data_IF_073246764376
#
_entry.id   IF_073246764376
#
_cell.length_a   1.000
_cell.length_b   1.000
_cell.length_c   1.000
_cell.angle_alpha   90.00
_cell.angle_beta   90.00
_cell.angle_gamma   90.00
#
_symmetry.space_group_name_H-M   'P 1'
#
loop_
_entity.id
_entity.type
_entity.pdbx_description
1 polymer ?
#
# COMPACT_ATOMS: atom_id res chain seq x y z
N UNK A 1 -26.77 27.10 22.55
CA UNK A 1 -26.14 27.55 22.66
C UNK A 1 -24.40 27.53 23.12
N UNK A 2 -23.70 26.44 22.58
CA UNK A 2 -23.00 26.08 23.06
C UNK A 2 -21.75 25.70 21.60
N UNK A 3 -20.55 26.04 22.13
CA UNK A 3 -19.57 26.86 20.82
C UNK A 3 -19.48 25.85 19.87
N UNK A 4 -19.43 25.97 18.12
CA UNK A 4 -18.65 25.54 17.13
C UNK A 4 -17.39 25.96 17.57
N UNK A 5 -16.02 24.91 17.78
CA UNK A 5 -14.95 25.31 17.41
C UNK A 5 -14.75 25.17 16.03
N UNK A 6 -14.29 26.53 15.97
CA UNK A 6 -13.88 27.44 14.35
C UNK A 6 -12.51 26.75 14.59
N UNK A 7 -12.19 26.11 13.62
CA UNK A 7 -10.96 24.89 13.01
C UNK A 7 -10.24 26.82 12.13
N UNK A 8 -9.67 26.84 12.99
CA UNK A 8 -7.98 27.91 12.23
C UNK A 8 -8.10 27.60 10.92
N UNK A 9 -8.64 28.29 10.01
CA UNK A 9 -7.83 27.85 8.58
C UNK A 9 -6.03 28.47 8.23
N UNK A 10 -5.38 27.25 8.19
CA UNK A 10 -4.15 27.04 7.83
C UNK A 10 -4.57 27.66 6.08
N UNK A 11 -3.90 29.04 5.91
CA UNK A 11 -4.11 29.27 4.58
C UNK A 11 -2.63 28.96 3.89
N UNK A 12 -2.93 27.64 3.44
CA UNK A 12 -2.29 27.20 1.76
C UNK A 12 -3.71 26.60 0.95
N UNK A 13 -3.39 27.13 -0.24
CA UNK A 13 -4.74 26.90 -1.14
C UNK A 13 -4.52 24.96 -0.39
N UNK A 14 -5.79 24.46 0.16
CA UNK A 14 -5.96 23.49 0.20
C UNK A 14 -6.24 22.64 -0.76
N UNK A 15 -5.50 21.65 -1.22
CA UNK A 15 -6.17 20.73 -2.56
C UNK A 15 -7.64 20.30 -2.16
N UNK A 16 -8.09 20.28 -3.19
CA UNK A 16 -9.40 19.62 -2.87
C UNK A 16 -9.57 18.25 -2.67
N UNK A 17 -10.49 17.70 -1.80
CA UNK A 17 -10.52 16.29 -1.33
C UNK A 17 -11.27 15.58 -1.86
N UNK A 18 -11.56 14.80 -2.57
CA UNK A 18 -12.79 14.00 -2.70
C UNK A 18 -13.05 12.86 -1.97
N UNK A 19 -13.75 12.04 -1.75
CA UNK A 19 -14.20 10.53 -1.50
C UNK A 19 -15.10 10.12 -2.47
N UNK A 20 -14.38 9.11 -3.11
CA UNK A 20 -15.22 7.78 -3.79
C UNK A 20 -14.96 6.36 -2.67
N UNK A 21 -16.68 6.14 -2.64
CA UNK A 21 -17.05 5.09 -1.71
C UNK A 21 -17.94 3.99 -2.36
N UNK A 22 -17.46 2.77 -2.06
CA UNK A 22 -18.80 1.40 -2.51
C UNK A 22 -18.64 1.05 -1.30
N UNK A 23 -20.01 -0.03 -1.67
CA UNK A 23 -20.99 -0.52 -0.63
C UNK A 23 -21.63 -1.51 -0.96
N UNK A 24 -21.43 -3.17 -0.35
CA UNK A 24 -22.51 -4.18 -1.11
C UNK A 24 -23.83 -4.03 -0.56
N UNK A 25 -24.71 -3.98 -1.24
CA UNK A 25 -25.84 -3.96 -0.42
C UNK A 25 -26.83 -5.23 -1.24
N UNK A 26 -26.70 -6.46 -0.55
CA UNK A 26 -27.67 -7.99 -1.33
C UNK A 26 -26.51 -8.00 -2.21
N UNK A 27 -27.30 -8.01 -3.36
CA UNK A 27 -26.00 -8.75 -4.55
C UNK A 27 -25.67 -7.45 -5.67
N UNK A 28 -26.17 -6.24 -5.09
CA UNK A 28 -25.51 -4.60 -5.90
C UNK A 28 -24.48 -4.10 -5.24
N UNK A 29 -23.53 -3.56 -6.11
CA UNK A 29 -22.62 -2.66 -5.39
C UNK A 29 -22.87 -1.29 -5.88
N UNK A 30 -23.34 -0.27 -4.69
CA UNK A 30 -23.77 0.86 -4.62
C UNK A 30 -22.26 1.71 -4.29
N UNK A 31 -22.60 2.95 -5.21
CA UNK A 31 -20.89 3.86 -5.65
C UNK A 31 -21.81 4.96 -5.30
N UNK A 32 -20.56 6.29 -4.27
CA UNK A 32 -20.54 7.51 -4.29
C UNK A 32 -19.30 7.81 -4.74
N UNK A 33 -19.62 9.46 -5.08
CA UNK A 33 -18.47 10.20 -5.09
C UNK A 33 -18.72 11.54 -4.76
N UNK A 34 -17.73 12.14 -3.78
CA UNK A 34 -18.50 13.20 -3.31
C UNK A 34 -16.92 14.38 -3.32
N UNK A 35 -17.44 15.67 -3.31
CA UNK A 35 -16.49 16.78 -3.11
C UNK A 35 -16.10 17.01 -1.48
N UNK A 36 -15.45 16.87 -0.60
CA UNK A 36 -15.24 17.20 0.83
C UNK A 36 -15.53 19.16 0.86
N UNK A 37 -16.62 19.01 1.78
CA UNK A 37 -16.76 20.44 2.21
C UNK A 37 -18.04 21.12 1.23
N UNK A 38 -18.57 20.25 -0.12
CA UNK A 38 -19.23 20.75 -1.00
C UNK A 38 -20.45 20.06 -1.18
N UNK A 39 -21.47 19.38 -0.18
CA UNK A 39 -22.52 18.42 -0.32
C UNK A 39 -23.05 18.32 -1.67
N UNK A 40 -22.66 19.31 -2.82
CA UNK A 40 -23.90 19.65 -3.91
C UNK A 40 -23.51 18.92 -4.98
N UNK A 41 -21.84 18.66 -4.66
CA UNK A 41 -20.86 18.24 -5.62
C UNK A 41 -20.95 16.70 -5.33
N UNK A 42 -21.54 15.94 -4.99
CA UNK A 42 -22.18 14.37 -5.12
C UNK A 42 -22.59 13.78 -6.24
N UNK A 43 -22.40 12.57 -6.79
CA UNK A 43 -22.47 11.63 -7.67
C UNK A 43 -22.93 10.21 -7.04
N UNK A 44 -24.03 9.59 -7.49
CA UNK A 44 -24.03 7.81 -6.83
C UNK A 44 -23.86 7.27 -7.98
N UNK A 45 -24.04 5.97 -7.93
CA UNK A 45 -24.12 5.08 -9.11
C UNK A 45 -24.54 3.80 -8.72
N UNK A 46 -25.00 2.70 -9.53
CA UNK A 46 -25.16 1.41 -8.94
C UNK A 46 -24.18 0.42 -10.08
N UNK A 47 -23.15 -0.20 -9.22
CA UNK A 47 -22.01 -1.17 -10.64
C UNK A 47 -23.10 -1.97 -11.36
N UNK A 48 -22.59 -2.36 -12.79
CA UNK A 48 -23.39 -3.50 -13.25
C UNK A 48 -22.55 -5.04 -12.90
N UNK A 49 -23.19 -5.89 -12.42
CA UNK A 49 -22.88 -6.80 -11.42
C UNK A 49 -22.13 -8.04 -12.38
N UNK A 50 -22.46 -8.36 -13.48
CA UNK A 50 -22.02 -8.93 -14.40
C UNK A 50 -20.58 -9.12 -14.81
N UNK A 51 -20.59 -7.47 -15.66
CA UNK A 51 -19.67 -6.83 -15.91
C UNK A 51 -18.24 -6.83 -14.94
N UNK A 52 -18.93 -6.02 -13.56
CA UNK A 52 -17.83 -5.96 -12.73
C UNK A 52 -16.86 -7.10 -12.07
N UNK A 53 -18.01 -9.15 -12.41
CA UNK A 53 -17.20 -9.94 -11.73
C UNK A 53 -16.43 -10.73 -12.79
N UNK A 54 -16.43 -10.41 -13.96
CA UNK A 54 -15.47 -10.40 -15.26
C UNK A 54 -14.19 -9.63 -15.19
N UNK A 55 -14.53 -8.24 -14.68
CA UNK A 55 -13.50 -7.75 -14.53
C UNK A 55 -12.51 -7.91 -12.95
N UNK A 56 -13.05 -8.25 -12.09
CA UNK A 56 -12.69 -8.71 -10.71
C UNK A 56 -11.89 -10.22 -11.28
N UNK A 57 -12.58 -11.14 -12.15
CA UNK A 57 -11.75 -11.96 -12.65
C UNK A 57 -10.83 -12.27 -13.64
N UNK A 58 -10.71 -11.12 -14.47
CA UNK A 58 -9.24 -10.92 -14.93
C UNK A 58 -8.06 -9.75 -13.87
N UNK A 59 -8.47 -9.89 -13.34
CA UNK A 59 -7.51 -8.66 -12.18
C UNK A 59 -6.98 -10.06 -11.42
N UNK A 60 -8.07 -10.80 -10.90
CA UNK A 60 -7.69 -11.97 -10.22
C UNK A 60 -6.61 -12.85 -11.14
N UNK A 61 -6.85 -13.37 -12.31
CA UNK A 61 -6.20 -14.18 -13.27
C UNK A 61 -4.52 -13.06 -13.42
N UNK A 62 -4.50 -11.88 -12.73
CA UNK A 62 -3.43 -11.20 -12.73
C UNK A 62 -2.38 -11.23 -12.36
N UNK A 63 -2.92 -11.49 -10.86
CA UNK A 63 -1.95 -11.15 -9.80
C UNK A 63 -1.07 -12.61 -9.19
N UNK A 64 -0.11 -12.52 -8.54
CA UNK A 64 0.96 -13.71 -8.39
C UNK A 64 0.14 -14.49 -7.33
N UNK A 65 -1.00 -14.26 -6.81
CA UNK A 65 -1.30 -15.04 -5.78
C UNK A 65 -1.96 -16.69 -6.76
N UNK A 66 -1.78 -17.75 -5.68
CA UNK A 66 -2.51 -19.05 -6.51
C UNK A 66 -3.98 -19.24 -6.65
N UNK A 67 -4.16 -19.60 -7.99
CA UNK A 67 -5.87 -19.90 -8.31
C UNK A 67 -5.56 -21.04 -8.12
N UNK A 68 -7.39 -21.67 -7.71
CA UNK A 68 -7.15 -23.26 -7.83
C UNK A 68 -6.20 -24.30 -7.78
N UNK A 69 -5.61 -24.78 -8.31
CA UNK A 69 -4.33 -25.86 -7.89
C UNK A 69 -3.55 -25.52 -8.10
N UNK A 70 -2.85 -24.10 -8.50
CA UNK A 70 -1.65 -23.77 -8.73
C UNK A 70 -1.04 -23.65 -7.70
N UNK A 71 0.85 -23.79 -8.09
CA UNK A 71 1.18 -23.95 -7.14
C UNK A 71 2.12 -22.58 -7.25
N UNK A 72 2.48 -21.72 -6.17
CA UNK A 72 3.08 -20.61 -6.26
C UNK A 72 4.25 -20.39 -7.39
N UNK A 73 4.84 -21.44 -7.87
CA UNK A 73 5.66 -21.49 -9.05
C UNK A 73 4.92 -20.80 -10.29
N UNK A 74 3.70 -21.86 -10.43
CA UNK A 74 2.84 -21.66 -11.91
C UNK A 74 1.95 -20.03 -11.25
N UNK A 75 1.61 -19.65 -10.49
CA UNK A 75 1.03 -18.04 -10.36
C UNK A 75 1.68 -17.58 -10.72
N UNK A 76 3.15 -17.45 -10.20
CA UNK A 76 4.78 -16.33 -10.15
C UNK A 76 4.84 -15.97 -12.23
N UNK A 77 4.93 -17.41 -12.39
CA UNK A 77 5.13 -17.72 -13.92
C UNK A 77 3.79 -16.92 -14.77
N UNK A 78 3.02 -17.42 -13.94
CA UNK A 78 1.40 -16.92 -14.79
C UNK A 78 1.36 -15.39 -15.02
N UNK A 79 1.48 -14.45 -13.74
CA UNK A 79 1.28 -12.95 -13.29
C UNK A 79 2.46 -12.61 -14.03
N UNK A 80 3.73 -12.56 -14.81
CA UNK A 80 4.81 -12.12 -15.16
C UNK A 80 5.42 -12.53 -16.40
N UNK A 81 4.48 -13.30 -17.26
CA UNK A 81 4.91 -14.16 -18.68
C UNK A 81 3.31 -13.80 -19.60
N UNK A 82 2.10 -13.83 -19.12
CA UNK A 82 1.17 -13.99 -19.85
C UNK A 82 -0.59 -12.95 -19.27
N UNK A 83 0.06 -13.81 -18.03
CA UNK A 83 -0.94 -12.12 -17.03
C UNK A 83 -1.48 -11.01 -17.71
N UNK A 84 -2.31 -10.11 -17.45
CA UNK A 84 -2.78 -8.81 -17.47
C UNK A 84 -1.30 -7.86 -17.65
N UNK A 85 -0.96 -8.14 -16.50
CA UNK A 85 0.73 -7.31 -16.18
C UNK A 85 1.90 -7.79 -16.45
N UNK A 86 1.80 -8.36 -17.51
CA UNK A 86 2.95 -8.96 -18.35
C UNK A 86 3.41 -7.88 -19.50
N UNK A 87 2.32 -7.24 -20.34
CA UNK A 87 2.40 -5.90 -20.94
C UNK A 87 2.10 -5.20 -20.88
N UNK A 88 2.54 -3.53 -21.08
CA UNK A 88 2.15 -2.69 -21.59
C UNK A 88 0.51 -2.45 -22.21
N UNK A 89 0.56 -3.17 -23.08
CA UNK A 89 -0.67 -3.82 -23.91
C UNK A 89 -1.78 -4.10 -23.28
N UNK A 90 -1.64 -5.47 -22.58
CA UNK A 90 -2.62 -6.29 -21.68
C UNK A 90 -2.94 -5.74 -20.43
N UNK A 91 -1.83 -4.83 -19.55
CA UNK A 91 -2.25 -4.04 -18.57
C UNK A 91 -3.19 -2.68 -19.38
N UNK A 92 -3.12 -2.72 -19.93
CA UNK A 92 -4.03 -1.07 -20.62
C UNK A 92 -5.26 -1.48 -20.72
N UNK A 93 -5.54 -2.94 -21.20
CA UNK A 93 -6.78 -3.62 -21.30
C UNK A 93 -7.51 -3.64 -20.08
N UNK A 94 -6.49 -4.17 -18.52
CA UNK A 94 -7.28 -4.60 -17.87
C UNK A 94 -7.69 -3.08 -16.94
N UNK A 95 -6.64 -1.98 -17.15
CA UNK A 95 -7.33 -0.73 -16.84
C UNK A 95 -8.42 0.12 -17.33
N UNK A 96 -8.27 -0.08 -18.66
CA UNK A 96 -9.47 0.43 -19.53
C UNK A 96 -11.15 -0.21 -18.93
N UNK A 97 -10.46 -1.64 -18.76
CA UNK A 97 -12.21 -2.72 -18.37
C UNK A 97 -12.53 -2.41 -16.68
N UNK A 98 -11.32 -1.85 -15.70
CA UNK A 98 -11.71 -1.33 -14.55
C UNK A 98 -12.66 -0.47 -14.45
N UNK A 99 -11.70 0.85 -15.22
CA UNK A 99 -12.31 2.31 -15.40
C UNK A 99 -13.41 2.25 -15.98
N UNK A 100 -14.36 1.56 -17.01
CA UNK A 100 -15.29 1.49 -17.29
C UNK A 100 -16.49 1.08 -16.64
N UNK A 101 -15.98 -0.04 -15.85
CA UNK A 101 -16.78 -0.77 -14.85
C UNK A 101 -17.68 -0.06 -13.64
N UNK A 102 -16.12 0.63 -13.36
CA UNK A 102 -16.36 0.73 -11.46
C UNK A 102 -16.41 2.16 -11.37
N UNK A 103 -16.60 3.44 -12.38
CA UNK A 103 -16.30 4.56 -12.41
C UNK A 103 -17.60 5.16 -13.64
N UNK A 104 -18.57 5.55 -12.89
CA UNK A 104 -19.31 6.60 -13.77
C UNK A 104 -18.56 7.44 -14.75
N UNK A 105 -19.32 7.71 -16.05
CA UNK A 105 -19.22 8.99 -16.52
C UNK A 105 -19.24 10.56 -15.97
N UNK A 106 -19.94 10.49 -15.05
CA UNK A 106 -20.39 11.62 -14.44
C UNK A 106 -19.62 11.88 -13.10
N UNK A 107 -19.19 10.38 -12.47
CA UNK A 107 -18.10 10.34 -11.57
C UNK A 107 -16.86 11.14 -12.29
N UNK A 108 -16.31 10.59 -13.49
CA UNK A 108 -15.16 10.85 -14.20
C UNK A 108 -15.36 11.97 -14.11
N UNK A 109 -16.00 12.71 -14.93
CA UNK A 109 -16.31 14.17 -15.00
C UNK A 109 -16.03 15.23 -14.09
N UNK A 110 -16.58 14.76 -12.56
CA UNK A 110 -16.13 15.06 -11.33
C UNK A 110 -15.11 15.37 -10.59
N UNK A 111 -14.19 14.20 -10.81
CA UNK A 111 -12.73 14.22 -10.55
C UNK A 111 -11.93 15.38 -11.27
N UNK A 112 -12.43 14.76 -12.97
CA UNK A 112 -11.46 15.76 -13.96
C UNK A 112 -12.02 17.24 -13.37
N UNK A 113 -13.04 17.86 -13.13
CA UNK A 113 -13.24 19.36 -12.92
C UNK A 113 -12.83 19.68 -11.38
N UNK A 114 -12.73 18.77 -10.45
CA UNK A 114 -12.19 18.74 -9.36
C UNK A 114 -10.35 18.81 -9.08
N UNK A 115 -9.92 19.01 -10.81
CA UNK A 115 -8.58 19.16 -10.91
C UNK A 115 -8.47 20.78 -11.12
N UNK A 116 -7.15 21.35 -10.04
CA UNK A 116 -7.42 22.76 -10.28
C UNK A 116 -5.82 23.05 -11.43
N UNK A 117 -6.21 23.21 -12.45
CA UNK A 117 -5.42 22.94 -13.63
C UNK A 117 -4.09 22.04 -13.28
N UNK A 118 -3.13 22.51 -14.00
CA UNK A 118 -1.51 22.66 -13.95
C UNK A 118 -0.91 22.46 -12.70
N UNK A 119 -1.82 23.43 -11.66
CA UNK A 119 -1.29 23.84 -10.48
C UNK A 119 -1.15 22.93 -9.17
N UNK A 120 0.18 22.88 -8.82
CA UNK A 120 0.09 21.80 -7.72
C UNK A 120 -0.44 22.65 -6.11
N UNK A 121 -0.71 21.93 -5.35
CA UNK A 121 -1.21 20.50 -5.52
C UNK A 121 -3.02 19.78 -5.82
N UNK A 122 -2.03 18.78 -6.71
CA UNK A 122 -3.06 18.40 -7.20
C UNK A 122 -4.49 17.91 -5.64
N UNK A 123 -5.44 17.28 -6.17
CA UNK A 123 -6.81 17.04 -5.47
C UNK A 123 -6.20 15.90 -5.32
N UNK A 124 -6.78 15.32 -3.74
CA UNK A 124 -6.65 14.02 -3.83
C UNK A 124 -7.83 13.62 -3.55
N UNK A 125 -8.03 11.97 -3.99
CA UNK A 125 -9.20 11.04 -3.69
C UNK A 125 -8.61 10.02 -2.26
N UNK A 126 -9.80 10.57 -1.70
CA UNK A 126 -9.53 8.78 -1.02
C UNK A 126 -11.05 7.68 -1.62
N UNK A 127 -10.10 6.73 -1.37
CA UNK A 127 -11.24 5.63 -1.97
C UNK A 127 -11.29 4.53 -0.62
N UNK A 128 -12.85 4.17 -0.40
CA UNK A 128 -13.36 3.37 0.77
C UNK A 128 -14.08 2.34 -0.29
N UNK A 129 -13.45 1.25 -0.69
CA UNK A 129 -13.85 0.16 -1.46
C UNK A 129 -14.63 -0.86 -0.38
N UNK A 130 -15.48 -1.45 -1.28
CA UNK A 130 -16.19 -2.48 -0.68
C UNK A 130 -15.43 -3.86 -0.57
N UNK A 131 -15.51 -4.61 0.02
CA UNK A 131 -14.57 -6.42 0.37
C UNK A 131 -14.43 -6.65 -1.04
N UNK A 132 -15.11 -6.86 -2.01
CA UNK A 132 -15.28 -7.33 -3.51
C UNK A 132 -13.91 -5.98 -4.21
N UNK A 133 -14.02 -5.29 -3.97
CA UNK A 133 -13.31 -4.09 -4.72
C UNK A 133 -11.75 -3.53 -4.02
N UNK A 134 -11.61 -4.70 -2.64
CA UNK A 134 -10.23 -4.16 -1.96
C UNK A 134 -9.42 -4.20 -2.28
N UNK A 135 -8.84 -5.20 -3.43
CA UNK A 135 -7.85 -5.65 -4.45
C UNK A 135 -7.86 -4.41 -5.62
N UNK A 136 -8.87 -3.51 -5.90
CA UNK A 136 -8.39 -3.26 -6.92
C UNK A 136 -7.32 -1.79 -6.92
N UNK A 137 -6.29 -1.49 -8.13
CA UNK A 137 -5.59 -1.08 -8.05
C UNK A 137 -5.72 0.55 -8.29
N UNK A 138 -6.61 1.12 -7.60
CA UNK A 138 -7.31 2.30 -8.08
C UNK A 138 -6.53 3.32 -8.37
N UNK A 139 -5.23 3.17 -8.57
CA UNK A 139 -4.36 4.48 -9.20
C UNK A 139 -4.19 3.81 -10.70
N UNK A 140 -4.32 2.59 -11.49
CA UNK A 140 -3.88 1.83 -12.27
C UNK A 140 -5.10 1.83 -13.40
N UNK A 141 -6.31 2.41 -12.41
CA UNK A 141 -7.67 2.79 -13.41
C UNK A 141 -7.62 3.54 -14.49
N UNK A 142 -8.09 3.09 -15.68
CA UNK A 142 -8.20 4.16 -16.86
C UNK A 142 -9.67 4.77 -16.79
N UNK A 143 -9.47 6.16 -17.03
CA UNK A 143 -10.50 6.99 -17.69
C UNK A 143 -10.86 6.54 -19.23
N UNK A 144 -11.99 5.95 -19.10
CA UNK A 144 -12.65 5.80 -20.80
C UNK A 144 -12.48 7.13 -21.72
N UNK A 145 -11.97 6.26 -23.32
CA UNK A 145 -11.89 7.57 -24.47
C UNK A 145 -10.04 7.46 -24.79
N UNK A 146 -10.38 8.58 -25.81
CA UNK A 146 -9.13 8.96 -26.57
C UNK A 146 -7.59 8.43 -25.57
N UNK A 147 -7.80 9.87 -24.78
CA UNK A 147 -6.92 9.97 -24.04
C UNK A 147 -5.75 9.14 -22.79
N UNK A 148 -6.95 8.12 -22.60
CA UNK A 148 -6.54 6.87 -21.70
C UNK A 148 -6.01 7.22 -20.34
N UNK A 149 -5.83 8.28 -19.89
CA UNK A 149 -5.29 9.16 -18.63
C UNK A 149 -5.27 7.57 -17.42
N UNK A 150 -4.95 7.35 -16.54
CA UNK A 150 -4.87 6.98 -15.46
C UNK A 150 -5.59 7.87 -14.36
N UNK A 151 -6.04 7.27 -13.19
CA UNK A 151 -6.92 8.08 -12.29
C UNK A 151 -5.37 8.66 -11.21
N UNK A 152 -4.63 7.81 -11.27
CA UNK A 152 -3.37 8.65 -10.58
C UNK A 152 -3.07 10.32 -10.84
N UNK A 153 -3.06 9.91 -12.48
CA UNK A 153 -2.78 11.06 -13.28
C UNK A 153 -3.40 12.85 -13.02
N UNK A 154 -4.87 11.92 -12.77
CA UNK A 154 -5.60 13.31 -12.27
C UNK A 154 -5.50 13.76 -10.77
N UNK A 155 -5.83 12.68 -9.70
CA UNK A 155 -5.32 12.78 -8.38
C UNK A 155 -4.47 12.22 -8.01
N UNK A 156 -4.50 12.90 -6.50
CA UNK A 156 -3.26 11.47 -5.81
C UNK A 156 -4.64 10.79 -5.03
N UNK A 157 -3.95 9.32 -5.64
CA UNK A 157 -4.92 8.31 -5.04
C UNK A 157 -4.28 7.67 -3.19
N UNK A 158 -5.19 8.26 -2.68
CA UNK A 158 -5.15 7.65 -1.37
C UNK A 158 -5.88 6.47 -0.80
N UNK A 159 -6.04 5.82 0.53
CA UNK A 159 -7.14 4.74 0.76
C UNK A 159 -7.51 5.35 2.12
N UNK A 160 -8.92 5.33 2.08
CA UNK A 160 -9.72 6.05 3.47
C UNK A 160 -9.10 4.85 4.02
N UNK A 161 -8.96 5.03 5.93
CA UNK A 161 -8.80 3.81 6.79
C UNK A 161 -10.38 3.70 7.19
N UNK A 162 -10.55 2.06 7.30
CA UNK A 162 -12.02 1.84 7.79
C UNK A 162 -12.66 3.22 8.87
N UNK A 163 -13.78 3.34 8.75
CA UNK A 163 -14.79 4.33 9.49
C UNK A 163 -14.16 3.96 11.08
N UNK A 164 -14.78 3.03 11.43
CA UNK A 164 -14.78 2.06 12.77
C UNK A 164 -13.12 2.75 13.13
N UNK A 165 -12.16 2.49 12.54
CA UNK A 165 -10.76 2.51 12.88
C UNK A 165 -10.69 4.05 12.91
N UNK A 166 -10.87 4.70 12.27
CA UNK A 166 -11.12 6.18 12.46
C UNK A 166 -11.68 7.31 13.54
N UNK A 167 -13.01 6.36 13.93
CA UNK A 167 -13.29 7.11 15.05
C UNK A 167 -13.46 6.17 16.24
N UNK A 168 -12.03 5.50 16.14
CA UNK A 168 -11.89 4.69 17.67
C UNK A 168 -10.95 5.58 18.43
N UNK A 169 -10.30 5.38 19.79
CA UNK A 169 -9.89 6.28 20.77
C UNK A 169 -8.94 5.80 20.46
N UNK A 170 -7.95 6.86 19.93
CA UNK A 170 -6.21 6.43 19.86
C UNK A 170 -5.52 7.88 20.22
N UNK A 171 -4.20 7.80 20.41
CA UNK A 171 -3.49 8.83 20.12
C UNK A 171 -2.59 8.85 18.79
N UNK A 172 -2.75 10.11 18.28
CA UNK A 172 -1.79 10.28 16.80
C UNK A 172 -0.70 10.35 17.30
N UNK A 173 0.48 9.79 16.72
CA UNK A 173 1.77 9.99 17.47
C UNK A 173 2.48 11.61 16.57
N UNK A 174 1.66 12.10 15.51
CA UNK A 174 2.18 12.93 15.00
C UNK A 174 3.57 13.62 14.15
N UNK A 175 3.41 13.34 13.06
CA UNK A 175 4.36 13.65 12.37
C UNK A 175 5.56 14.89 12.23
N UNK A 176 4.86 16.31 12.95
CA UNK A 176 5.83 17.39 13.11
C UNK A 176 6.73 17.46 14.08
N UNK A 177 6.33 16.40 15.26
CA UNK A 177 7.03 16.13 16.62
C UNK A 177 8.19 14.73 16.55
N UNK A 178 7.57 14.06 15.57
CA UNK A 178 8.83 12.85 15.13
C UNK A 178 10.03 12.77 13.97
N UNK A 179 9.50 13.47 13.22
CA UNK A 179 10.41 13.63 12.04
C UNK A 179 12.10 13.52 11.86
N UNK A 180 12.35 14.20 13.22
CA UNK A 180 13.76 14.12 13.43
C UNK A 180 14.50 13.02 14.65
N UNK A 181 13.42 12.10 14.60
CA UNK A 181 13.65 11.20 15.38
C UNK A 181 14.13 10.17 14.75
N UNK A 182 14.83 9.15 15.05
CA UNK A 182 16.20 7.55 13.89
C UNK A 182 14.58 6.98 13.38
N UNK A 183 14.59 6.52 12.42
CA UNK A 183 13.74 5.95 11.97
C UNK A 183 13.61 4.20 12.43
N UNK A 184 12.72 3.62 12.00
CA UNK A 184 12.90 2.15 12.97
C UNK A 184 12.90 1.33 11.30
N UNK A 185 13.63 0.15 11.70
CA UNK A 185 13.94 -0.37 10.11
C UNK A 185 13.76 -1.87 10.72
N UNK A 186 13.01 -2.81 9.75
CA UNK A 186 12.56 -4.30 10.11
C UNK A 186 12.56 -4.72 8.76
N UNK A 187 14.13 -4.92 8.61
CA UNK A 187 14.49 -5.74 7.04
C UNK A 187 14.66 -7.38 7.19
N UNK A 188 13.31 -7.93 6.54
CA UNK A 188 13.55 -9.41 6.22
C UNK A 188 14.64 -9.99 7.93
N UNK A 189 13.60 -9.79 8.59
CA UNK A 189 13.78 -10.75 9.56
C UNK A 189 13.85 -12.24 9.73
N UNK A 190 14.78 -12.79 10.08
CA UNK A 190 15.20 -14.17 9.65
C UNK A 190 13.75 -15.07 10.66
N UNK A 191 12.83 -15.97 9.81
CA UNK A 191 11.52 -16.24 10.85
C UNK A 191 12.48 -18.32 10.78
N UNK A 192 12.05 -18.45 12.38
CA UNK A 192 12.98 -19.51 12.92
C UNK A 192 12.32 -20.38 12.26
N UNK A 193 13.50 -21.40 12.22
CA UNK A 193 13.13 -23.20 11.42
C UNK A 193 13.14 -22.70 10.17
N UNK A 194 13.69 -21.89 9.56
CA UNK A 194 13.48 -21.45 7.85
C UNK A 194 14.75 -21.54 7.14
N UNK A 195 14.84 -21.89 6.05
CA UNK A 195 16.31 -22.00 4.92
C UNK A 195 15.90 -20.62 4.00
N UNK A 196 16.94 -19.79 4.01
CA UNK A 196 16.89 -18.95 2.82
C UNK A 196 16.34 -18.81 1.83
N UNK A 197 15.94 -20.52 1.17
CA UNK A 197 15.67 -20.90 0.01
C UNK A 197 14.23 -21.45 0.13
N UNK A 198 13.53 -21.31 1.31
CA UNK A 198 12.60 -21.93 1.76
C UNK A 198 11.12 -20.64 1.51
N UNK A 199 9.87 -21.35 1.19
CA UNK A 199 8.86 -20.18 0.90
C UNK A 199 8.87 -19.30 2.20
N UNK A 200 9.25 -19.35 3.14
CA UNK A 200 9.27 -18.21 4.41
C UNK A 200 10.86 -17.82 4.79
N UNK A 201 11.46 -18.10 3.44
CA UNK A 201 13.06 -17.67 3.56
C UNK A 201 13.76 -16.31 2.99
N UNK A 202 14.55 -16.32 2.57
CA UNK A 202 15.09 -14.36 1.96
C UNK A 202 14.20 -13.88 1.41
N UNK A 203 13.65 -12.58 1.33
CA UNK A 203 13.09 -11.72 0.43
C UNK A 203 14.00 -11.33 -0.17
N UNK A 204 14.83 -11.00 0.15
CA UNK A 204 15.60 -9.70 -0.45
C UNK A 204 17.05 -10.21 -0.97
N UNK A 205 17.18 -11.81 -1.18
CA UNK A 205 18.36 -12.49 -1.20
C UNK A 205 19.12 -12.24 -0.25
N UNK A 206 20.91 -12.38 -0.80
CA UNK A 206 21.57 -12.91 0.11
C UNK A 206 22.37 -11.02 0.74
N UNK A 207 22.10 -10.78 2.09
CA UNK A 207 23.07 -9.24 2.22
C UNK A 207 23.92 -9.51 1.55
N UNK A 208 24.54 -7.93 1.28
CA UNK A 208 25.92 -7.48 0.78
C UNK A 208 26.12 -5.96 1.03
N UNK A 209 27.08 -5.42 1.46
CA UNK A 209 27.36 -3.98 0.94
C UNK A 209 27.22 -3.57 -0.72
N UNK A 210 27.27 -4.52 -1.62
CA UNK A 210 26.89 -3.78 -3.04
C UNK A 210 25.50 -3.75 -3.09
N UNK A 211 24.52 -4.59 -2.65
CA UNK A 211 23.15 -4.07 -2.78
C UNK A 211 22.90 -2.75 -2.73
N UNK A 212 22.00 -2.03 -3.52
CA UNK A 212 21.06 -0.96 -3.79
C UNK A 212 20.58 -0.61 -2.44
N UNK A 213 20.10 -1.48 -1.59
CA UNK A 213 19.26 -1.07 -0.29
C UNK A 213 20.63 -1.46 0.80
N UNK A 214 21.53 -1.68 1.07
CA UNK A 214 21.94 -1.85 1.63
C UNK A 214 23.21 -0.18 1.54
N UNK A 215 23.46 -0.02 0.53
CA UNK A 215 23.81 1.41 -0.19
C UNK A 215 23.08 2.60 0.59
N UNK A 216 21.37 2.50 -0.25
CA UNK A 216 20.81 3.54 0.80
C UNK A 216 20.65 3.21 2.18
N UNK A 217 20.55 2.55 2.52
CA UNK A 217 20.63 2.26 4.29
C UNK A 217 21.59 2.81 4.77
N UNK A 218 22.92 2.68 4.20
CA UNK A 218 24.09 3.05 4.40
C UNK A 218 24.29 4.56 4.31
N UNK A 219 24.00 5.46 3.36
CA UNK A 219 24.15 6.42 2.77
C UNK A 219 22.88 7.62 4.44
N UNK A 220 21.89 6.73 4.56
CA UNK A 220 20.99 6.89 5.69
C UNK A 220 21.51 7.23 6.61
N UNK A 221 22.20 6.23 7.64
CA UNK A 221 22.87 5.77 8.42
C UNK A 221 23.65 6.70 8.83
N UNK A 222 24.84 7.92 7.54
CA UNK A 222 25.62 8.13 7.94
C UNK A 222 24.74 9.82 8.11
N UNK A 223 24.05 10.15 7.49
CA UNK A 223 23.01 11.31 7.75
C UNK A 223 22.38 11.22 8.89
N UNK A 224 22.23 10.11 9.46
CA UNK A 224 21.41 10.33 11.23
C UNK A 224 21.72 8.86 11.32
N UNK A 225 21.38 8.82 12.96
CA UNK A 225 21.01 7.53 13.42
C UNK A 225 19.92 6.82 13.27
N UNK A 226 19.54 5.80 13.19
CA UNK A 226 18.41 4.53 12.80
C UNK A 226 18.50 3.56 13.82
N UNK A 227 17.26 2.69 13.70
CA UNK A 227 17.03 2.01 15.31
C UNK A 227 17.08 0.63 13.54
N UNK A 228 17.43 -0.74 14.53
CA UNK A 228 18.47 -0.64 15.36
C UNK A 228 19.51 -0.24 15.08
N UNK A 229 20.58 0.14 16.32
CA UNK A 229 21.64 0.21 15.66
C UNK A 229 23.10 -0.57 15.73
N UNK A 230 23.14 -0.52 14.67
CA UNK A 230 23.95 -1.27 14.19
C UNK A 230 25.59 -0.68 13.40
N UNK A 231 26.66 -1.69 13.42
CA UNK A 231 28.17 -1.04 12.97
C UNK A 231 28.10 -1.12 11.35
N UNK A 232 26.96 -1.64 11.01
CA UNK A 232 27.15 -1.90 8.77
C UNK A 232 26.13 -2.01 8.49
N UNK A 233 25.69 -1.24 7.58
CA UNK A 233 24.35 -1.25 7.24
C UNK A 233 23.41 -2.93 6.45
N UNK A 234 24.90 -3.69 6.16
CA UNK A 234 24.62 -5.47 5.83
C UNK A 234 23.89 -5.66 7.01
N UNK A 235 23.86 -5.45 8.31
CA UNK A 235 23.89 -5.97 9.50
C UNK A 235 21.89 -5.45 10.20
N UNK A 236 21.71 -4.29 9.09
CA UNK A 236 19.97 -4.49 9.18
C UNK A 236 19.17 -5.15 8.90
N UNK A 237 19.66 -6.25 7.92
CA UNK A 237 19.19 -7.16 6.94
C UNK A 237 19.12 -8.51 7.75
N UNK A 238 17.81 -9.78 7.45
CA UNK A 238 18.03 -11.14 8.46
C UNK A 238 18.58 -11.39 9.62
N UNK A 239 18.40 -10.56 10.61
CA UNK A 239 18.48 -10.53 11.81
C UNK A 239 17.65 -11.36 12.93
N UNK A 240 18.26 -12.10 12.86
CA UNK A 240 17.96 -13.07 14.14
C UNK A 240 17.19 -12.93 15.71
N UNK A 241 17.33 -11.68 16.14
CA UNK A 241 16.93 -11.41 17.07
C UNK A 241 16.10 -10.18 17.28
N UNK A 242 15.31 -10.40 15.77
CA UNK A 242 13.86 -8.99 15.31
C UNK A 242 13.03 -9.78 15.85
N UNK A 243 12.85 -10.07 17.16
CA UNK A 243 11.30 -10.69 17.67
C UNK A 243 10.44 -9.88 18.43
N UNK A 244 9.29 -9.79 18.55
CA UNK A 244 8.21 -9.07 19.35
C UNK A 244 8.74 -8.21 20.46
N UNK A 245 9.58 -8.29 21.36
CA UNK A 245 10.35 -8.08 22.29
C UNK A 245 10.91 -6.73 21.86
N UNK A 246 11.45 -7.58 20.69
CA UNK A 246 12.73 -6.60 20.14
C UNK A 246 12.06 -5.39 19.93
N UNK A 247 11.04 -5.56 18.63
CA UNK A 247 10.06 -4.22 18.03
C UNK A 247 9.76 -3.27 18.82
N UNK A 248 9.00 -4.23 20.33
CA UNK A 248 8.21 -3.30 21.77
C UNK A 248 9.43 -2.17 21.49
N UNK A 249 10.56 -2.77 22.50
CA UNK A 249 11.91 -1.87 22.93
C UNK A 249 12.01 -0.62 21.93
N UNK A 250 11.92 -0.87 20.81
CA UNK A 250 12.49 -0.14 19.57
C UNK A 250 11.61 0.81 19.55
N UNK A 251 10.23 0.43 19.27
CA UNK A 251 8.67 1.50 19.12
C UNK A 251 8.83 2.12 20.67
N UNK A 252 9.26 1.83 21.85
CA UNK A 252 8.82 2.83 22.67
C UNK A 252 10.63 4.07 23.02
N UNK A 253 11.22 4.17 21.98
CA UNK A 253 11.99 5.12 21.80
C UNK A 253 11.43 5.74 20.62
N UNK A 254 9.98 5.95 20.67
CA UNK A 254 9.21 6.95 19.60
C UNK A 254 9.85 7.30 18.15
N UNK A 255 10.25 6.06 17.17
CA UNK A 255 10.75 6.11 15.74
C UNK A 255 9.92 7.06 15.16
N UNK A 256 10.56 8.12 14.22
CA UNK A 256 9.82 8.92 13.32
C UNK A 256 9.08 8.28 12.27
N UNK A 257 9.41 6.89 11.72
CA UNK A 257 9.33 6.18 11.01
C UNK A 257 9.00 4.95 10.93
N UNK A 258 8.39 3.57 10.45
CA UNK A 258 8.58 2.33 10.51
C UNK A 258 8.72 1.83 9.42
N UNK A 259 9.58 1.16 8.67
CA UNK A 259 9.75 0.45 7.48
C UNK A 259 10.04 -0.97 7.87
N UNK A 260 8.51 -1.80 7.44
CA UNK A 260 8.39 -3.47 7.42
C UNK A 260 8.98 -4.00 6.03
N UNK A 261 9.90 -4.72 6.07
CA UNK A 261 9.92 -5.46 4.76
C UNK A 261 9.92 -6.76 4.98
N UNK A 262 9.53 -7.85 4.77
CA UNK A 262 9.92 -9.49 4.97
C UNK A 262 7.95 -9.93 4.83
N UNK A 263 8.50 -11.38 5.17
CA UNK A 263 7.03 -12.04 5.09
C UNK A 263 5.59 -11.90 6.22
N UNK A 264 4.51 -11.69 5.27
CA UNK A 264 2.94 -11.22 5.70
C UNK A 264 2.21 -12.72 5.56
N UNK A 265 1.33 -13.20 6.92
CA UNK A 265 0.35 -14.16 6.18
C UNK A 265 -0.82 -13.37 6.15
N UNK A 266 -1.47 -13.49 5.01
CA UNK A 266 -2.71 -12.82 4.69
C UNK A 266 -3.96 -13.66 5.87
N UNK A 267 -5.02 -13.07 6.41
CA UNK A 267 -6.02 -13.42 7.02
C UNK A 267 -6.41 -14.06 6.15
N UNK A 268 -7.29 -15.77 6.52
CA UNK A 268 -7.95 -16.57 5.66
C UNK A 268 -9.12 -15.83 4.98
N UNK A 269 -9.38 -16.13 3.83
CA UNK A 269 -10.45 -15.07 3.07
C UNK A 269 -11.62 -16.04 3.38
N UNK A 270 -11.77 -17.08 3.72
CA UNK A 270 -12.97 -18.32 4.12
C UNK A 270 -13.82 -18.25 5.29
N UNK A 271 -13.32 -17.43 6.28
CA UNK A 271 -13.38 -17.49 7.68
C UNK A 271 -13.37 -16.08 8.16
N UNK A 272 -13.49 -14.92 7.47
CA UNK A 272 -14.09 -13.47 7.67
C UNK A 272 -13.21 -12.80 8.93
N UNK A 273 -12.16 -13.31 8.98
CA UNK A 273 -10.84 -12.68 10.37
C UNK A 273 -10.03 -11.94 9.89
N UNK A 274 -9.66 -10.39 9.48
CA UNK A 274 -9.07 -10.08 9.26
C UNK A 274 -7.89 -9.69 10.30
N UNK A 275 -7.73 -9.71 11.61
CA UNK A 275 -7.47 -9.80 12.70
C UNK A 275 -6.53 -10.88 12.97
N UNK A 276 -6.69 -11.69 11.94
CA UNK A 276 -5.62 -12.84 12.23
C UNK A 276 -4.02 -13.07 10.53
N UNK A 277 -4.63 -11.08 10.50
CA UNK A 277 -3.01 -11.20 9.07
C UNK A 277 -2.05 -10.97 10.15
N UNK A 278 -1.21 -11.45 9.99
CA UNK A 278 0.46 -11.43 10.62
C UNK A 278 1.42 -11.20 9.59
N UNK A 279 2.43 -10.49 10.84
CA UNK A 279 3.58 -10.05 10.60
C UNK A 279 4.54 -11.38 10.95
N UNK A 280 5.84 -11.82 10.35
CA UNK A 280 6.67 -12.39 10.35
C UNK A 280 7.80 -11.85 11.31
N UNK A 281 8.43 -12.27 12.51
CA UNK A 281 9.28 -11.83 12.93
C UNK A 281 10.10 -12.71 13.10
N UNK A 282 11.36 -12.64 14.29
CA UNK A 282 12.15 -14.01 14.54
C UNK A 282 11.78 -14.67 15.81
N UNK A 283 10.35 -14.78 15.85
CA UNK A 283 9.45 -15.37 16.44
C UNK A 283 9.09 -16.57 16.06
N UNK A 284 8.89 -17.93 16.83
CA UNK A 284 8.05 -19.33 16.22
C UNK A 284 6.63 -19.08 16.11
N UNK A 285 6.22 -17.75 16.61
CA UNK A 285 4.79 -17.61 16.22
C UNK A 285 4.67 -16.30 15.64
N UNK A 286 3.64 -16.09 14.59
CA UNK A 286 3.92 -14.92 13.66
C UNK A 286 2.78 -13.31 14.44
N UNK A 287 3.22 -12.07 14.39
CA UNK A 287 2.78 -11.50 15.22
C UNK A 287 1.69 -10.83 14.58
N UNK A 288 0.27 -11.35 15.24
CA UNK A 288 -0.89 -11.04 14.44
C UNK A 288 -1.51 -9.48 14.63
N UNK A 289 -2.64 -8.99 13.84
CA UNK A 289 -2.91 -7.87 14.24
C UNK A 289 -3.61 -8.02 15.26
N UNK A 290 -4.72 -8.87 15.77
CA UNK A 290 -4.83 -9.02 17.31
C UNK A 290 -3.67 -8.66 18.07
N UNK A 291 -2.31 -9.47 18.16
CA UNK A 291 -1.91 -9.25 18.78
C UNK A 291 -1.35 -7.88 19.12
N UNK A 292 -0.76 -7.25 18.21
CA UNK A 292 -0.84 -5.86 17.93
C UNK A 292 -1.70 -5.00 18.79
N UNK A 293 -2.82 -5.17 18.24
CA UNK A 293 -3.86 -4.22 18.93
C UNK A 293 -4.01 -4.66 20.51
N UNK A 294 -4.18 -5.95 20.81
CA UNK A 294 -4.35 -6.05 22.31
C UNK A 294 -3.03 -4.95 23.36
N UNK A 295 -1.89 -5.48 22.33
CA UNK A 295 -0.41 -4.78 22.76
C UNK A 295 -0.37 -3.60 22.96
N UNK A 296 -1.54 -2.90 22.45
CA UNK A 296 -1.40 -1.47 21.95
C UNK A 296 0.14 -0.90 22.05
N UNK A 297 0.64 -1.36 20.74
CA UNK A 297 2.30 -0.72 20.64
C UNK A 297 2.01 0.52 20.21
N UNK A 298 2.93 1.38 20.51
CA UNK A 298 3.22 2.78 20.03
C UNK A 298 4.30 3.18 18.80
N UNK A 299 3.19 2.28 17.59
CA UNK A 299 3.70 2.73 16.38
C UNK A 299 4.00 4.38 15.80
N UNK A 300 4.81 4.46 14.98
CA UNK A 300 5.21 6.01 14.36
C UNK A 300 4.20 6.47 13.43
N UNK A 301 4.12 7.85 13.33
CA UNK A 301 3.18 8.57 12.91
C UNK A 301 3.14 7.62 11.32
N UNK A 302 4.29 7.33 10.56
CA UNK A 302 3.96 7.19 9.53
C UNK A 302 4.89 5.46 9.35
N UNK A 303 4.14 4.64 8.57
CA UNK A 303 4.54 2.74 8.47
C UNK A 303 4.35 2.41 7.27
N UNK A 304 5.37 2.07 6.72
CA UNK A 304 5.83 1.25 5.31
C UNK A 304 5.72 -0.55 5.59
N UNK A 305 4.24 -0.91 5.41
CA UNK A 305 4.66 -2.45 5.12
C UNK A 305 4.67 -3.00 4.12
N UNK A 306 6.23 -3.32 3.27
CA UNK A 306 6.26 -3.93 2.14
C UNK A 306 6.42 -5.30 2.14
N UNK A 307 4.99 -6.29 2.51
CA UNK A 307 4.58 -7.57 2.79
C UNK A 307 3.51 -8.04 2.04
N UNK A 308 3.45 -9.21 2.03
CA UNK A 308 2.50 -10.07 0.70
C UNK A 308 0.94 -9.54 1.30
N UNK A 309 0.17 -8.53 0.53
CA UNK A 309 -1.24 -8.74 1.21
C UNK A 309 -1.53 -7.72 2.35
N UNK A 310 -1.02 -7.13 2.70
CA UNK A 310 -0.25 -6.49 4.31
C UNK A 310 -1.33 -4.98 4.23
N UNK A 311 -2.09 -4.58 3.34
CA UNK A 311 -2.87 -3.72 2.98
C UNK A 311 -4.72 -4.51 2.95
N UNK A 312 -4.68 -5.35 3.03
CA UNK A 312 -5.86 -6.08 3.12
C UNK A 312 -6.97 -6.46 3.64
N UNK A 313 -6.69 -5.37 4.72
CA UNK A 313 -8.19 -4.92 5.75
C UNK A 313 -9.45 -4.81 5.38
N UNK A 314 -9.62 -4.23 3.94
CA UNK A 314 -11.05 -4.42 3.57
C UNK A 314 -11.36 -5.52 2.66
N UNK A 315 -10.66 -6.32 2.53
CA UNK A 315 -10.68 -8.00 2.06
C UNK A 315 -11.91 -8.42 3.08
N UNK A 316 -11.99 -8.13 4.43
CA UNK A 316 -13.32 -8.72 5.07
C UNK A 316 -14.22 -7.52 5.53
N UNK A 317 -15.68 -7.78 6.02
CA UNK A 317 -16.30 -6.84 6.75
C UNK A 317 -15.73 -6.57 8.03
N UNK A 318 -15.31 -7.06 8.77
CA UNK A 318 -14.30 -6.19 10.28
C UNK A 318 -12.91 -6.05 9.22
N UNK A 319 -12.64 -4.61 8.84
CA UNK A 319 -11.76 -3.99 8.74
C UNK A 319 -10.61 -3.95 9.50
N UNK A 320 -10.09 -5.10 10.54
CA UNK A 320 -9.10 -4.66 11.52
C UNK A 320 -7.89 -5.63 11.65
N UNK A 321 -7.75 -5.41 10.15
CA UNK A 321 -6.50 -6.21 9.49
C UNK A 321 -5.25 -5.18 10.42
N UNK A 322 -3.68 -5.53 9.58
CA UNK A 322 -2.75 -4.83 9.71
C UNK A 322 -2.60 -3.72 9.91
N UNK A 323 -3.32 -3.15 8.79
CA UNK A 323 -3.09 -1.49 8.95
C UNK A 323 -4.21 -0.27 9.88
N UNK A 324 -5.51 -0.78 10.22
CA UNK A 324 -6.05 -0.91 11.19
C UNK A 324 -5.33 -1.01 12.36
N UNK A 325 -4.53 -2.25 12.76
CA UNK A 325 -3.64 -2.05 14.12
C UNK A 325 -2.20 -0.86 14.09
N UNK A 326 -1.91 -1.00 12.95
CA UNK A 326 -1.04 0.23 12.80
C UNK A 326 -1.83 1.76 13.28
N UNK A 327 -2.73 1.95 12.56
CA UNK A 327 -3.66 2.95 12.84
C UNK A 327 -3.65 3.43 14.10
N UNK A 328 -4.58 1.88 14.91
CA UNK A 328 -4.68 2.13 16.38
C UNK A 328 -3.55 2.12 17.14
N UNK A 329 -2.79 1.97 17.10
CA UNK A 329 -0.80 2.45 17.88
C UNK A 329 -0.63 3.95 17.50
N UNK A 330 -1.21 4.31 16.70
CA UNK A 330 -1.06 5.71 16.97
C UNK A 330 -0.45 6.33 15.13
N UNK A 331 -0.24 5.52 14.31
CA UNK A 331 -0.34 5.63 12.50
C UNK A 331 -0.92 6.44 11.69
N UNK A 332 -1.02 7.60 11.37
CA UNK A 332 -1.37 8.79 10.86
C UNK A 332 -1.89 8.32 9.47
N UNK A 333 -0.55 7.56 8.84
CA UNK A 333 -0.24 7.15 7.54
C UNK A 333 0.51 5.78 7.23
N UNK A 334 -0.33 4.69 6.71
CA UNK A 334 0.53 3.64 5.90
C UNK A 334 0.57 3.16 5.01
N UNK A 335 1.42 2.74 4.31
CA UNK A 335 1.41 1.96 2.48
C UNK A 335 1.73 0.71 2.92
N UNK A 336 0.68 -0.09 2.44
CA UNK A 336 1.24 -1.31 2.73
C UNK A 336 1.18 -1.89 1.09
N UNK A 337 0.35 -3.23 1.00
CA UNK A 337 0.59 -3.88 -0.33
C UNK A 337 -0.89 -4.52 -0.59
N UNK A 338 -1.72 -4.83 -1.81
CA UNK A 338 -2.75 -5.46 -1.96
C UNK A 338 -2.91 -6.24 -2.09
N UNK A 339 -1.44 -7.68 -2.22
CA UNK A 339 -1.73 -8.25 -3.07
C UNK A 339 0.12 -9.09 -2.31
N UNK A 340 -0.22 -10.33 -3.16
CA UNK A 340 1.52 -10.98 -2.90
C UNK A 340 2.25 -10.07 -3.72
N UNK A 341 3.38 -10.16 -3.34
CA UNK A 341 4.37 -9.44 -4.01
C UNK A 341 5.90 -10.63 -4.40
N UNK A 342 6.26 -10.96 -5.81
CA UNK A 342 7.25 -11.41 -5.87
C UNK A 342 8.39 -11.05 -5.60
N UNK A 343 8.87 -11.82 -5.17
CA UNK A 343 10.68 -11.61 -4.66
C UNK A 343 11.21 -11.32 -5.53
N UNK A 344 12.47 -10.70 -5.62
CA UNK A 344 13.90 -10.16 -6.48
C UNK A 344 14.24 -11.66 -7.05
N UNK A 345 14.32 -12.89 -6.19
CA UNK A 345 14.93 -14.30 -7.07
C UNK A 345 13.45 -14.86 -7.72
N UNK A 346 12.37 -14.36 -7.12
CA UNK A 346 10.92 -14.74 -7.66
C UNK A 346 10.44 -14.54 -9.70
N UNK A 347 11.00 -12.88 -9.67
CA UNK A 347 10.90 -11.93 -10.44
C UNK A 347 11.90 -12.71 -11.54
N UNK A 348 13.21 -12.72 -10.97
CA UNK A 348 14.23 -13.10 -12.21
C UNK A 348 14.42 -14.54 -12.72
N UNK A 349 13.41 -15.46 -12.26
CA UNK A 349 12.99 -16.84 -12.50
C UNK A 349 12.27 -16.55 -13.97
N UNK A 350 11.56 -15.68 -14.42
CA UNK A 350 10.48 -15.69 -15.77
C UNK A 350 10.53 -14.70 -16.31
N UNK A 351 11.36 -13.36 -15.41
CA UNK A 351 11.56 -11.89 -16.08
C UNK A 351 12.02 -12.10 -17.48
N UNK A 352 11.89 -11.16 -18.44
CA UNK A 352 13.13 -11.56 -19.55
C UNK A 352 14.21 -10.55 -19.42
N UNK A 353 14.09 -9.57 -17.82
CA UNK A 353 15.38 -8.78 -17.91
C UNK A 353 16.06 -9.29 -16.33
N UNK A 354 17.20 -9.85 -16.52
CA UNK A 354 17.98 -10.46 -14.98
C UNK A 354 18.36 -9.48 -14.38
N UNK A 355 18.91 -8.38 -14.73
CA UNK A 355 19.79 -7.47 -13.64
C UNK A 355 18.64 -6.48 -13.03
N UNK A 356 17.44 -6.23 -13.40
CA UNK A 356 16.48 -5.32 -12.14
C UNK A 356 16.11 -6.29 -10.98
N UNK A 357 15.60 -5.17 -10.28
CA UNK A 357 15.22 -5.70 -9.02
C UNK A 357 14.47 -4.42 -8.43
N UNK A 358 12.95 -4.94 -9.16
CA UNK A 358 11.92 -4.12 -8.75
C UNK A 358 11.44 -3.82 -7.21
N UNK A 359 11.61 -4.97 -6.53
CA UNK A 359 11.50 -4.91 -5.02
C UNK A 359 12.16 -4.36 -4.26
N UNK A 360 13.47 -4.08 -4.75
CA UNK A 360 14.48 -3.32 -3.67
C UNK A 360 13.76 -1.75 -4.39
N UNK A 361 13.53 -1.17 -5.55
CA UNK A 361 12.95 -0.20 -6.12
C UNK A 361 12.21 0.31 -5.76
N UNK A 362 10.70 -0.50 -5.29
CA UNK A 362 9.85 -0.03 -4.22
C UNK A 362 9.69 -0.08 -2.99
N UNK A 363 11.00 -0.80 -2.58
CA UNK A 363 11.10 -0.29 -0.54
C UNK A 363 12.09 0.81 -0.46
N UNK A 364 13.25 1.34 -1.54
CA UNK A 364 13.44 2.62 -1.83
C UNK A 364 12.72 3.59 -2.19
N UNK A 365 11.64 3.28 -2.88
CA UNK A 365 10.63 4.23 -3.04
C UNK A 365 9.68 5.06 -2.21
N UNK A 366 9.41 3.46 -1.21
CA UNK A 366 8.68 4.25 0.04
C UNK A 366 9.28 4.54 1.27
N UNK A 367 10.60 4.34 1.23
CA UNK A 367 11.71 4.93 2.39
C UNK A 367 11.63 6.24 2.29
N UNK A 368 11.98 6.82 1.17
CA UNK A 368 11.97 8.26 0.66
C UNK A 368 10.90 9.17 0.84
N UNK A 369 9.73 8.43 0.03
CA UNK A 369 8.25 9.04 0.12
C UNK A 369 7.71 9.20 1.69
N UNK A 370 8.23 8.02 2.58
CA UNK A 370 7.98 8.13 4.26
C UNK A 370 9.00 9.40 4.90
N UNK A 371 10.40 10.01 4.42
CA UNK A 371 10.69 10.93 4.65
C UNK A 371 10.33 12.33 4.35
N UNK A 372 9.22 12.62 3.17
CA UNK A 372 8.90 13.66 2.30
C UNK A 372 7.69 14.40 3.08
N UNK A 373 7.16 15.52 2.76
CA UNK A 373 6.43 15.92 3.66
C UNK A 373 5.13 15.34 3.95
N UNK A 374 4.88 15.51 2.35
CA UNK A 374 3.20 14.46 1.78
C UNK A 374 3.83 13.26 1.44
N UNK A 375 3.72 12.41 2.18
CA UNK A 375 4.53 10.98 2.40
C UNK A 375 3.32 10.19 1.38
N UNK A 376 1.91 10.19 1.34
CA UNK A 376 1.26 9.43 0.05
C UNK A 376 1.05 10.03 -1.33
N UNK A 377 1.44 11.08 -1.24
CA UNK A 377 1.61 12.42 -2.55
C UNK A 377 3.23 11.54 -3.16
N UNK A 378 3.87 11.58 -2.28
CA UNK A 378 5.14 11.09 -2.58
C UNK A 378 5.23 9.45 -3.50
N UNK A 379 4.68 9.20 -2.61
CA UNK A 379 4.35 7.86 -3.37
C UNK A 379 3.55 7.37 -4.40
N UNK A 380 2.34 8.50 -4.79
CA UNK A 380 1.86 9.05 -6.17
C UNK A 380 2.83 9.39 -7.05
N UNK A 381 3.84 10.31 -6.74
CA UNK A 381 4.46 10.50 -7.66
C UNK A 381 5.61 9.68 -7.83
N UNK A 382 6.29 8.79 -7.32
CA UNK A 382 6.90 7.44 -7.43
C UNK A 382 6.17 6.66 -8.59
N UNK A 383 4.66 5.88 -8.49
CA UNK A 383 3.77 5.49 -8.96
C UNK A 383 3.31 5.51 -10.24
N UNK A 384 3.01 7.24 -10.65
CA UNK A 384 3.04 8.08 -11.96
C UNK A 384 4.55 7.59 -12.96
N UNK A 385 5.52 7.58 -12.18
CA UNK A 385 6.95 7.70 -13.12
C UNK A 385 7.11 6.11 -13.28
N UNK A 386 6.96 4.91 -12.45
CA UNK A 386 6.76 3.71 -13.00
C UNK A 386 5.67 3.48 -14.05
N UNK A 387 4.49 3.71 -13.80
CA UNK A 387 3.34 3.86 -14.92
C UNK A 387 3.94 4.54 -16.27
N UNK A 388 4.74 5.54 -16.29
CA UNK A 388 5.19 6.39 -17.62
C UNK A 388 6.46 5.30 -18.04
N UNK A 389 7.41 5.15 -17.28
CA UNK A 389 8.19 3.61 -17.75
C UNK A 389 7.47 2.79 -18.44
N UNK A 390 6.38 1.95 -17.50
CA UNK A 390 5.93 0.84 -18.23
C UNK A 390 5.57 1.08 -19.57
N UNK A 391 4.53 2.31 -19.53
CA UNK A 391 3.83 2.52 -20.90
C UNK A 391 5.27 2.92 -22.10
N UNK A 392 6.14 3.44 -21.68
CA UNK A 392 7.45 3.09 -22.55
C UNK A 392 7.96 2.00 -22.61
N UNK A 393 7.63 1.34 -21.87
CA UNK A 393 7.95 -0.55 -22.74
C UNK A 393 9.17 -1.11 -21.50
N UNK A 394 9.25 -0.34 -20.62
CA UNK A 394 10.42 -0.79 -19.62
C UNK A 394 9.50 -1.70 -18.87
N UNK A 395 9.70 -3.12 -18.60
CA UNK A 395 9.39 -4.35 -18.40
C UNK A 395 9.83 -4.72 -16.74
N UNK A 396 10.65 -3.60 -16.19
CA UNK A 396 11.19 -3.51 -15.08
C UNK A 396 10.37 -2.57 -13.91
N UNK A 397 9.76 -1.98 -14.96
CA UNK A 397 8.78 -1.03 -14.15
C UNK A 397 7.27 -1.41 -13.87
N UNK A 398 7.18 -3.04 -13.56
CA UNK A 398 6.31 -3.86 -13.76
C UNK A 398 5.04 -3.27 -12.65
N UNK A 399 3.78 -3.43 -13.11
CA UNK A 399 2.39 -3.21 -12.31
C UNK A 399 2.72 -4.29 -10.94
N UNK A 400 3.07 -5.23 -11.09
CA UNK A 400 3.16 -6.10 -9.97
C UNK A 400 3.49 -5.71 -8.58
N UNK A 401 4.62 -4.67 -8.66
CA UNK A 401 5.21 -3.98 -7.36
C UNK A 401 4.45 -2.52 -7.54
N UNK A 402 4.53 -1.28 -8.39
CA UNK A 402 3.75 -0.34 -7.92
C UNK A 402 2.71 0.05 -7.97
N UNK A 403 1.77 -0.68 -8.64
CA UNK A 403 0.33 -0.41 -8.57
C UNK A 403 -0.20 -1.85 -7.51
N UNK A 404 0.98 -2.34 -6.93
CA UNK A 404 0.32 -2.92 -5.18
C UNK A 404 0.28 -2.12 -4.50
N UNK A 405 1.12 -1.28 -4.53
CA UNK A 405 1.32 -0.07 -3.27
C UNK A 405 -0.32 0.74 -2.83
N UNK A 406 -0.81 0.55 -1.72
CA UNK A 406 -1.81 1.46 -1.49
C UNK A 406 -1.43 2.44 -0.21
N UNK A 407 -1.60 3.63 -0.16
CA UNK A 407 -1.33 4.19 1.38
C UNK A 407 -2.83 4.69 1.55
N UNK A 408 -3.10 4.04 3.25
CA UNK A 408 -3.97 4.46 4.14
C UNK A 408 -3.67 6.05 4.86
N UNK A 409 -4.67 6.81 4.92
CA UNK A 409 -4.27 7.94 5.75
C UNK A 409 -5.49 8.39 6.76
N UNK A 410 -5.06 8.77 7.91
CA UNK A 410 -6.02 9.47 8.94
C UNK A 410 -5.54 11.02 9.22
N UNK A 411 -6.43 11.70 10.19
CA UNK A 411 -5.98 12.90 10.89
C UNK A 411 -5.41 13.91 9.93
N UNK A 412 -6.05 14.13 8.28
CA UNK A 412 -5.31 15.27 7.44
C UNK A 412 -4.35 14.92 7.03
N UNK A 413 -3.33 13.94 7.21
CA UNK A 413 -1.98 13.06 6.58
C UNK A 413 -2.45 12.58 5.18
N UNK A 414 -1.30 13.22 4.24
CA UNK A 414 -1.36 12.66 2.74
C UNK A 414 -0.49 12.31 2.39
#
# INVERSE_FOLDING_TARGET
MGDVAVIHAVTGAESATLVLRFADVGIATYASLRVVGDPSRTVTWVLDEEALRAALDELTGALPDPIDEETRRDALERAITTGAFASPATEFTIAATLGTHLIAPEAWGLIHDSRSGSATPRAVLFVSPSTRLARVPWGLVAMPGDDSRRLIELVDVLMAAPPNIVHSPRQPAGWGGRRTEPPLLVLDPRVPGQRPDSPLGSVLGRPSSDTPLARHFGELMQARRVLPDVAAPVDLFRRADADRAWLKNLLAQAPSRLLYVGHATAADGDIGHADRAALHLADERPLTASDLMVQKLPFPPRVGLLACASGGDYRFDEATGLVAAMILGGAELVTATLWSLPTAAGFRLFAPITDADPMAEAILAVDRAHEAGDAGRAVNDWQREQMRRWREGDLAASPLYWAALATFAVDGAR
#
